data_IF_729770029484
#
_entry.id   IF_729770029484
#
_cell.length_a   1.000
_cell.length_b   1.000
_cell.length_c   1.000
_cell.angle_alpha   90.00
_cell.angle_beta   90.00
_cell.angle_gamma   90.00
#
_symmetry.space_group_name_H-M   'P 1'
#
loop_
_entity.id
_entity.type
_entity.pdbx_description
1 polymer ?
#
# COMPACT_ATOMS: atom_id res chain seq x y z
N UNK A 1 -35.04 -30.82 19.71
CA UNK A 1 -34.95 -29.98 18.64
C UNK A 1 -33.99 -29.49 18.21
N UNK A 2 -33.79 -30.55 16.88
CA UNK A 2 -32.45 -29.69 16.44
C UNK A 2 -32.34 -28.27 16.18
N UNK A 3 -31.37 -27.49 16.45
CA UNK A 3 -30.88 -26.38 15.08
C UNK A 3 -29.70 -26.22 15.06
N UNK A 4 -28.48 -26.76 14.63
CA UNK A 4 -26.81 -26.27 14.52
C UNK A 4 -26.54 -24.76 14.69
N UNK A 5 -25.61 -25.29 15.17
CA UNK A 5 -24.62 -24.31 15.25
C UNK A 5 -23.83 -24.06 14.11
N UNK A 6 -23.98 -23.38 13.29
CA UNK A 6 -23.17 -23.18 11.97
C UNK A 6 -21.44 -22.96 12.16
N UNK A 7 -21.01 -23.93 11.69
CA UNK A 7 -19.56 -24.20 11.15
C UNK A 7 -19.48 -22.32 10.59
N UNK A 8 -18.57 -21.70 11.39
CA UNK A 8 -17.86 -20.71 10.65
C UNK A 8 -16.24 -21.70 10.53
N UNK A 9 -16.59 -22.28 9.21
CA UNK A 9 -15.03 -22.47 8.93
C UNK A 9 -14.49 -21.13 8.23
N UNK A 10 -13.88 -20.68 9.12
CA UNK A 10 -12.75 -19.53 8.91
C UNK A 10 -11.78 -20.32 7.72
N UNK A 11 -12.10 -19.80 6.20
CA UNK A 11 -11.54 -20.31 5.27
C UNK A 11 -10.12 -19.54 5.27
N UNK A 12 -9.22 -20.66 6.11
CA UNK A 12 -7.64 -20.67 6.25
C UNK A 12 -6.75 -20.70 4.81
N UNK A 13 -7.57 -19.76 3.93
CA UNK A 13 -7.10 -19.78 2.64
C UNK A 13 -5.53 -19.05 2.36
N UNK A 14 -4.76 -18.83 2.49
CA UNK A 14 -3.09 -17.86 2.72
C UNK A 14 -3.33 -16.84 1.76
N UNK A 15 -3.90 -15.58 2.87
CA UNK A 15 -3.69 -14.50 2.33
C UNK A 15 -2.24 -13.87 2.13
N UNK A 16 -1.89 -12.66 1.61
CA UNK A 16 -0.45 -12.41 0.67
C UNK A 16 -0.04 -11.03 1.28
N UNK A 17 1.04 -11.29 2.27
CA UNK A 17 1.00 -10.07 2.87
C UNK A 17 2.30 -9.74 2.60
N UNK A 18 2.21 -8.40 1.97
CA UNK A 18 3.41 -7.37 1.40
C UNK A 18 3.76 -6.06 2.30
N UNK A 19 5.06 -5.84 2.44
CA UNK A 19 5.73 -4.55 2.62
C UNK A 19 6.16 -3.44 1.49
N UNK A 20 5.49 -2.38 1.91
CA UNK A 20 5.93 -1.28 1.01
C UNK A 20 7.01 -0.23 1.60
N UNK A 21 7.60 0.46 1.79
CA UNK A 21 8.30 1.49 2.23
C UNK A 21 8.19 2.53 1.37
N UNK A 22 7.82 3.66 2.15
CA UNK A 22 7.83 5.07 1.15
C UNK A 22 8.75 5.62 2.12
N UNK A 23 9.41 7.05 1.28
CA UNK A 23 10.23 8.14 2.11
C UNK A 23 9.38 9.20 1.27
N UNK A 24 10.46 10.64 2.00
CA UNK A 24 10.13 11.72 1.52
C UNK A 24 10.99 11.69 0.44
N UNK A 25 10.71 13.14 -0.81
CA UNK A 25 11.63 12.93 -1.34
C UNK A 25 13.12 13.82 -0.94
N UNK A 26 14.05 13.49 -1.52
CA UNK A 26 15.56 14.29 -1.28
C UNK A 26 16.46 14.87 -2.40
N UNK A 27 17.20 15.76 -2.04
CA UNK A 27 17.65 16.47 -3.31
C UNK A 27 18.26 15.51 -4.64
N UNK A 28 18.60 14.23 -3.91
CA UNK A 28 18.98 13.34 -4.91
C UNK A 28 17.98 12.69 -5.72
N UNK A 29 16.69 13.28 -5.46
CA UNK A 29 15.43 12.71 -6.07
C UNK A 29 15.46 13.10 -7.18
N UNK A 30 15.75 14.59 -7.42
CA UNK A 30 15.39 15.46 -8.20
C UNK A 30 15.44 15.55 -9.55
N UNK A 31 14.61 15.74 -10.52
CA UNK A 31 14.87 15.47 -12.00
C UNK A 31 14.15 16.26 -12.67
N UNK A 32 14.09 16.05 -13.90
CA UNK A 32 12.88 17.10 -14.75
C UNK A 32 11.60 16.37 -14.50
N UNK A 33 11.35 15.05 -13.86
CA UNK A 33 10.03 14.62 -13.59
C UNK A 33 9.69 15.07 -12.22
N UNK A 34 10.73 15.37 -11.21
CA UNK A 34 10.63 16.27 -9.86
C UNK A 34 11.75 17.57 -10.01
N UNK A 35 11.17 18.55 -10.43
CA UNK A 35 11.78 19.51 -10.36
C UNK A 35 12.02 20.45 -9.31
N UNK A 36 11.50 20.39 -8.31
CA UNK A 36 11.11 20.83 -6.95
C UNK A 36 11.28 20.05 -5.96
N UNK A 37 12.01 20.87 -4.41
CA UNK A 37 11.82 19.64 -3.30
C UNK A 37 10.43 20.25 -2.83
N UNK A 38 9.65 18.87 -2.22
CA UNK A 38 8.49 19.10 -1.97
C UNK A 38 8.90 19.71 0.01
N UNK A 39 7.85 21.09 0.26
CA UNK A 39 7.40 21.04 1.74
C UNK A 39 7.90 19.91 2.12
N UNK A 40 8.40 19.74 3.96
CA UNK A 40 8.57 19.02 4.90
C UNK A 40 7.32 18.40 5.25
N UNK A 41 6.53 19.61 5.74
CA UNK A 41 5.13 19.92 6.18
C UNK A 41 4.33 18.53 5.49
N UNK A 42 4.53 18.40 4.16
CA UNK A 42 3.57 17.76 3.30
C UNK A 42 3.80 16.41 3.20
N UNK A 43 4.70 15.94 3.63
CA UNK A 43 5.03 14.12 3.46
C UNK A 43 4.33 13.59 4.38
N UNK A 44 3.44 14.00 5.48
CA UNK A 44 2.66 12.91 6.61
C UNK A 44 1.50 13.24 6.03
N UNK A 45 0.61 14.34 5.57
CA UNK A 45 -0.45 14.57 4.53
C UNK A 45 -0.40 13.72 3.32
N UNK A 46 0.66 13.59 2.24
CA UNK A 46 0.33 12.71 1.31
C UNK A 46 0.28 11.15 1.81
N UNK A 47 1.56 10.62 2.61
CA UNK A 47 1.52 9.57 2.96
C UNK A 47 0.60 9.03 3.61
N UNK A 48 -0.23 9.67 4.56
CA UNK A 48 -2.18 9.80 5.17
C UNK A 48 -2.94 9.39 3.89
N UNK A 49 -2.87 10.11 3.24
CA UNK A 49 -3.89 10.36 1.67
C UNK A 49 -3.24 8.84 0.84
N UNK A 50 -2.14 8.69 0.51
CA UNK A 50 -1.93 7.41 0.19
C UNK A 50 -1.76 6.05 0.71
N UNK A 51 -2.25 6.06 2.28
CA UNK A 51 -2.48 4.75 2.78
C UNK A 51 -4.38 4.70 2.71
N UNK A 52 -5.03 5.76 3.35
CA UNK A 52 -6.18 5.82 2.34
C UNK A 52 -6.38 5.23 1.02
N UNK A 53 -6.13 5.97 0.13
CA UNK A 53 -6.07 5.46 -1.25
C UNK A 53 -5.73 4.14 -1.63
N UNK A 54 -4.93 3.46 -0.65
CA UNK A 54 -4.33 1.91 -0.67
C UNK A 54 -5.45 1.21 0.02
N UNK A 55 -6.03 1.69 0.98
CA UNK A 55 -6.66 1.08 1.82
C UNK A 55 -8.27 0.70 0.74
N UNK A 56 -8.74 1.83 0.21
CA UNK A 56 -9.87 1.81 -0.63
C UNK A 56 -9.99 1.04 -1.82
N UNK A 57 -8.54 0.04 -1.99
CA UNK A 57 -8.45 -0.79 -3.16
C UNK A 57 -9.39 -1.89 -2.87
N UNK A 58 -9.86 -2.61 -3.61
CA UNK A 58 -10.89 -3.61 -3.89
C UNK A 58 -10.21 -4.86 -3.57
N UNK A 59 -8.39 -5.07 -3.41
CA UNK A 59 -7.93 -6.28 -3.12
C UNK A 59 -7.39 -6.21 -2.20
N UNK A 60 -7.03 -4.95 -1.11
CA UNK A 60 -6.78 -4.86 0.28
C UNK A 60 -7.84 -5.21 1.33
N UNK A 61 -7.68 -6.13 1.96
CA UNK A 61 -8.13 -6.97 2.92
C UNK A 61 -7.95 -6.15 4.14
N UNK A 62 -6.59 -5.92 4.41
CA UNK A 62 -6.29 -4.67 5.71
C UNK A 62 -4.98 -4.59 5.31
N UNK A 63 -4.50 -3.21 5.78
CA UNK A 63 -3.35 -2.18 5.73
C UNK A 63 -2.96 -1.66 7.37
N UNK A 64 -2.05 -1.74 7.26
CA UNK A 64 -1.52 -1.42 8.65
C UNK A 64 -0.28 -0.55 8.36
N UNK A 65 0.55 0.16 9.02
CA UNK A 65 1.64 1.15 8.54
C UNK A 65 2.78 0.91 10.41
N UNK A 66 3.91 0.70 10.27
CA UNK A 66 4.98 1.65 11.27
C UNK A 66 6.13 2.53 10.96
N UNK A 67 5.59 3.74 10.89
CA UNK A 67 6.71 5.30 10.17
C UNK A 67 5.76 4.88 8.92
N UNK A 68 7.14 4.64 8.12
CA UNK A 68 7.11 4.60 7.05
C UNK A 68 6.73 3.56 5.78
N UNK A 69 6.56 2.61 6.78
CA UNK A 69 6.36 0.91 5.96
C UNK A 69 5.34 0.70 6.41
N UNK A 70 4.45 0.78 4.92
CA UNK A 70 3.13 0.08 4.84
C UNK A 70 3.10 -1.91 4.65
N UNK A 71 2.39 -2.13 5.50
CA UNK A 71 2.15 -3.51 5.25
C UNK A 71 0.52 -3.62 5.27
N UNK A 72 0.51 -4.30 4.01
CA UNK A 72 -0.54 -4.80 3.31
C UNK A 72 -0.95 -6.08 3.01
N UNK A 73 -2.09 -6.25 3.36
CA UNK A 73 -2.87 -7.63 3.24
C UNK A 73 -3.24 -7.63 2.11
N UNK A 74 -3.69 -8.46 1.14
CA UNK A 74 -4.30 -8.45 -0.09
C UNK A 74 -5.37 -9.89 -0.14
N UNK A 75 -6.51 -9.44 -0.18
CA UNK A 75 -7.74 -10.73 -0.43
C UNK A 75 -6.95 -12.05 -1.18
N UNK A 76 -7.91 -13.34 -0.62
CA UNK A 76 -7.62 -14.57 -1.32
C UNK A 76 -7.63 -14.78 -2.42
N UNK A 77 -8.31 -13.73 -3.02
CA UNK A 77 -8.86 -14.13 -4.19
C UNK A 77 -8.26 -13.12 -4.93
N UNK A 78 -7.46 -12.33 -4.76
CA UNK A 78 -6.71 -11.11 -5.38
C UNK A 78 -5.51 -11.20 -6.16
N UNK A 79 -5.53 -10.86 -7.36
CA UNK A 79 -4.09 -11.09 -8.14
C UNK A 79 -3.22 -9.57 -7.26
N UNK A 80 -1.89 -10.05 -6.87
CA UNK A 80 -0.99 -9.63 -6.59
C UNK A 80 -0.71 -8.59 -7.50
N UNK A 81 -0.56 -9.29 -9.05
CA UNK A 81 -0.33 -8.62 -10.30
C UNK A 81 -0.81 -6.94 -10.23
N UNK A 82 -2.36 -7.60 -10.22
CA UNK A 82 -3.51 -6.30 -10.17
C UNK A 82 -2.94 -5.40 -8.77
N UNK A 83 -2.95 -6.12 -8.00
CA UNK A 83 -2.36 -4.62 -6.44
C UNK A 83 -1.29 -4.57 -6.84
N UNK A 84 -0.40 -4.77 -7.60
CA UNK A 84 0.49 -4.08 -7.89
C UNK A 84 1.00 -3.23 -8.80
N UNK A 85 0.53 -3.19 -9.76
CA UNK A 85 -0.21 -2.53 -10.97
C UNK A 85 -1.06 -1.34 -10.46
N UNK A 86 -1.98 -1.58 -9.26
CA UNK A 86 -3.44 -0.19 -9.01
C UNK A 86 -1.76 0.48 -8.10
N UNK A 87 -1.43 0.18 -7.21
CA UNK A 87 -0.18 0.68 -5.86
C UNK A 87 0.57 2.03 -6.70
N UNK A 88 1.17 1.30 -7.91
CA UNK A 88 2.03 1.86 -9.14
C UNK A 88 1.60 2.90 -9.32
N UNK A 89 -0.04 2.75 -9.97
CA UNK A 89 -0.65 3.95 -11.09
C UNK A 89 -1.07 4.94 -10.12
N UNK A 90 -0.59 4.32 -8.69
CA UNK A 90 -1.34 5.80 -7.64
C UNK A 90 -0.02 6.64 -7.04
N UNK A 91 1.06 5.77 -7.07
CA UNK A 91 2.43 6.14 -6.74
C UNK A 91 2.91 7.41 -7.66
N UNK A 92 2.55 6.71 -9.64
CA UNK A 92 2.74 7.24 -10.69
C UNK A 92 2.16 8.57 -11.12
N UNK A 93 0.66 9.04 -10.40
CA UNK A 93 -0.23 9.58 -11.06
C UNK A 93 -0.40 10.55 -10.08
N UNK A 94 -0.35 10.71 -8.72
CA UNK A 94 -1.29 10.83 -7.62
C UNK A 94 0.09 11.76 -6.75
N UNK A 95 0.95 10.75 -6.78
CA UNK A 95 2.05 11.15 -5.71
C UNK A 95 3.69 10.90 -6.57
N UNK A 96 3.77 11.21 -7.31
CA UNK A 96 4.96 11.19 -8.25
C UNK A 96 5.91 12.27 -7.89
N UNK A 97 5.54 13.14 -7.44
CA UNK A 97 6.25 14.70 -7.23
C UNK A 97 6.21 14.67 -5.51
N UNK A 98 5.74 13.94 -4.86
CA UNK A 98 5.67 13.95 -3.44
C UNK A 98 5.85 12.82 -2.60
N UNK A 99 5.76 11.52 -3.15
CA UNK A 99 6.31 10.68 -2.62
C UNK A 99 7.33 9.52 -3.12
N UNK A 100 7.96 8.77 -2.66
CA UNK A 100 9.39 7.55 -2.85
C UNK A 100 9.07 6.11 -2.61
N UNK A 101 8.80 5.41 -3.46
CA UNK A 101 8.83 3.57 -2.74
C UNK A 101 10.29 3.58 -2.78
N UNK A 102 10.51 3.44 -1.68
CA UNK A 102 12.38 3.07 -1.53
C UNK A 102 12.40 1.67 -1.77
N UNK A 103 11.43 1.17 -1.77
CA UNK A 103 11.34 -0.19 -2.79
C UNK A 103 10.36 -1.03 -3.28
N UNK A 104 10.58 -1.97 -3.83
CA UNK A 104 9.47 -2.58 -4.93
C UNK A 104 9.41 -3.57 -3.41
N UNK A 105 7.76 -4.01 -4.12
CA UNK A 105 7.17 -4.72 -2.70
C UNK A 105 7.87 -5.88 -2.53
N UNK A 106 8.17 -6.31 -1.04
CA UNK A 106 8.49 -7.32 -0.18
C UNK A 106 7.33 -8.51 -0.17
N UNK A 107 7.51 -9.55 -0.12
CA UNK A 107 6.65 -10.49 0.26
C UNK A 107 7.30 -11.05 1.55
N UNK A 108 5.82 -10.97 2.69
CA UNK A 108 6.27 -10.91 4.03
C UNK A 108 5.93 -12.58 4.24
N UNK A 109 4.96 -13.05 3.68
CA UNK A 109 4.48 -14.86 3.57
C UNK A 109 3.12 -14.43 3.01
#
# INVERSE_FOLDING_TARGET
>A
MSNSFSNNVMHTGNMMQYQLSIRKINESDLSVIRPFMPEDENYEMYFSALVEDIEDLDCVAKLTHNGSDLIITIGKESSSEQFFEAVKVLLNSSYSDKLIANSGFIKLT
#
